data_IF_394653277095
#
_entry.id   IF_394653277095
#
_cell.length_a   1.000
_cell.length_b   1.000
_cell.length_c   1.000
_cell.angle_alpha   90.00
_cell.angle_beta   90.00
_cell.angle_gamma   90.00
#
_symmetry.space_group_name_H-M   'P 1'
#
loop_
_entity.id
_entity.type
_entity.pdbx_description
1 polymer ?
#
# COMPACT_ATOMS: atom_id res chain seq x y z
N UNK A 1 87.68 -46.83 -60.20
CA UNK A 1 86.45 -46.53 -60.47
C UNK A 1 85.66 -47.17 -59.27
N UNK A 2 84.81 -46.39 -58.53
CA UNK A 2 84.59 -46.60 -57.08
C UNK A 2 83.37 -47.23 -56.89
N UNK A 3 82.46 -48.35 -56.37
CA UNK A 3 81.88 -48.89 -56.15
C UNK A 3 80.74 -48.00 -54.98
N UNK A 4 79.57 -47.83 -55.13
CA UNK A 4 78.61 -46.89 -54.86
C UNK A 4 77.66 -47.79 -53.67
N UNK A 5 77.83 -47.29 -52.44
CA UNK A 5 77.54 -47.82 -51.04
C UNK A 5 75.80 -47.43 -50.90
N UNK A 6 75.16 -48.31 -51.10
CA UNK A 6 73.83 -47.75 -51.08
C UNK A 6 73.33 -47.90 -49.73
N UNK A 7 73.19 -46.81 -48.76
CA UNK A 7 72.48 -46.68 -47.42
C UNK A 7 70.92 -47.12 -47.73
N UNK A 8 71.02 -48.46 -46.26
CA UNK A 8 69.58 -48.81 -47.05
C UNK A 8 68.66 -48.20 -45.32
N UNK A 9 68.06 -47.49 -45.66
CA UNK A 9 67.26 -46.42 -44.39
C UNK A 9 66.40 -47.60 -43.69
N UNK A 10 66.23 -47.79 -42.16
CA UNK A 10 65.56 -48.95 -41.43
C UNK A 10 64.57 -47.52 -41.04
N UNK A 11 63.01 -48.43 -41.87
CA UNK A 11 62.04 -47.70 -41.20
C UNK A 11 61.62 -48.10 -39.76
N UNK A 12 61.73 -48.01 -38.82
CA UNK A 12 61.14 -48.20 -37.57
C UNK A 12 59.29 -47.84 -37.33
N UNK A 13 58.78 -49.21 -37.50
CA UNK A 13 57.42 -49.09 -37.90
C UNK A 13 56.87 -48.98 -36.26
N UNK A 14 56.28 -47.64 -35.94
CA UNK A 14 55.72 -46.98 -34.27
C UNK A 14 54.62 -48.23 -33.78
N UNK A 15 54.85 -49.26 -33.48
CA UNK A 15 53.88 -50.09 -32.30
C UNK A 15 52.46 -48.97 -31.97
N UNK A 16 51.70 -48.27 -32.24
CA UNK A 16 50.87 -47.76 -31.49
C UNK A 16 49.80 -48.94 -30.72
N UNK A 17 50.39 -48.50 -29.48
CA UNK A 17 49.77 -49.69 -28.42
C UNK A 17 48.05 -49.55 -28.60
N UNK A 18 47.18 -50.21 -28.43
CA UNK A 18 45.65 -50.10 -28.71
C UNK A 18 45.02 -49.56 -27.46
N UNK A 19 44.31 -48.19 -27.61
CA UNK A 19 44.20 -47.72 -26.40
C UNK A 19 42.91 -48.37 -26.21
N UNK A 20 42.72 -48.75 -24.89
CA UNK A 20 41.65 -49.58 -24.05
C UNK A 20 40.72 -48.42 -23.88
N UNK A 21 39.43 -48.53 -24.94
CA UNK A 21 38.18 -47.89 -24.68
C UNK A 21 37.68 -48.29 -23.47
N UNK A 22 37.91 -47.45 -21.76
CA UNK A 22 37.76 -48.20 -20.66
C UNK A 22 36.11 -47.10 -20.99
N UNK A 23 34.67 -48.23 -20.78
CA UNK A 23 33.31 -47.98 -20.98
C UNK A 23 32.99 -46.52 -19.73
N UNK A 24 32.27 -45.71 -20.16
CA UNK A 24 32.63 -44.40 -19.18
C UNK A 24 31.67 -44.62 -17.93
N UNK A 25 31.88 -44.26 -16.93
CA UNK A 25 31.41 -44.59 -15.61
C UNK A 25 30.49 -44.03 -15.07
N UNK A 26 29.44 -44.27 -14.56
CA UNK A 26 28.23 -43.72 -14.51
C UNK A 26 28.37 -42.39 -13.35
N UNK A 27 28.18 -41.66 -14.11
CA UNK A 27 28.41 -40.34 -12.99
C UNK A 27 27.65 -39.93 -12.36
N UNK A 28 27.25 -40.52 -11.19
CA UNK A 28 26.23 -40.11 -9.83
C UNK A 28 25.50 -38.36 -10.09
N UNK A 29 24.23 -38.14 -10.04
CA UNK A 29 23.63 -37.11 -9.75
C UNK A 29 23.65 -36.74 -8.81
N UNK A 30 24.27 -35.19 -8.57
CA UNK A 30 24.42 -34.58 -7.36
C UNK A 30 22.99 -34.49 -6.35
N UNK A 31 22.91 -35.26 -5.30
CA UNK A 31 21.28 -34.93 -4.72
C UNK A 31 20.60 -33.78 -4.15
N UNK A 32 21.91 -32.69 -3.93
CA UNK A 32 21.72 -31.35 -3.52
C UNK A 32 21.02 -30.42 -4.70
N UNK A 33 21.49 -31.13 -5.74
CA UNK A 33 20.84 -30.29 -7.11
C UNK A 33 19.23 -30.83 -7.81
N UNK A 34 19.16 -31.91 -7.38
CA UNK A 34 17.71 -32.33 -7.28
C UNK A 34 17.17 -31.87 -5.99
N UNK A 35 17.06 -31.85 -4.99
CA UNK A 35 16.44 -31.40 -3.52
C UNK A 35 16.37 -29.82 -4.03
N UNK A 36 17.54 -29.19 -4.50
CA UNK A 36 17.38 -27.98 -4.53
C UNK A 36 16.87 -27.56 -5.77
N UNK A 37 15.91 -28.11 -6.77
CA UNK A 37 14.63 -27.73 -7.64
C UNK A 37 13.55 -28.29 -7.33
N UNK A 38 13.87 -29.43 -6.24
CA UNK A 38 11.77 -29.27 -5.47
C UNK A 38 11.62 -28.46 -4.91
N UNK A 39 13.32 -28.24 -3.70
CA UNK A 39 12.58 -26.70 -3.02
C UNK A 39 12.16 -25.29 -3.60
N UNK A 40 12.54 -25.20 -4.82
CA UNK A 40 12.45 -24.00 -5.41
C UNK A 40 11.09 -24.18 -5.43
N UNK A 41 10.28 -24.77 -5.79
CA UNK A 41 8.86 -24.55 -5.84
C UNK A 41 8.18 -24.26 -4.24
N UNK A 42 8.31 -24.85 -3.10
CA UNK A 42 7.94 -24.77 -2.04
C UNK A 42 8.48 -23.56 -1.23
N UNK A 43 9.82 -23.21 -1.19
CA UNK A 43 10.49 -22.33 -0.56
C UNK A 43 11.55 -21.61 -1.40
N UNK A 44 11.43 -20.54 -2.44
CA UNK A 44 12.43 -19.90 -3.07
C UNK A 44 13.35 -20.08 -2.42
N UNK A 45 13.94 -19.57 -0.98
CA UNK A 45 14.92 -18.81 -0.57
C UNK A 45 15.81 -19.72 -0.80
N UNK A 46 15.44 -21.11 0.39
CA UNK A 46 15.90 -22.28 0.61
C UNK A 46 15.83 -22.95 -0.62
N UNK A 47 15.64 -23.18 -1.89
CA UNK A 47 15.87 -23.71 -3.27
C UNK A 47 16.93 -22.71 -4.11
N UNK A 48 17.19 -22.00 -3.72
CA UNK A 48 17.95 -20.68 -4.36
C UNK A 48 19.49 -21.03 -3.43
N UNK A 49 19.51 -21.27 -2.11
CA UNK A 49 20.82 -21.47 -1.55
C UNK A 49 21.24 -22.97 -1.72
N UNK A 50 20.42 -24.15 -2.03
CA UNK A 50 20.49 -25.13 -2.19
C UNK A 50 21.03 -25.15 -3.80
N UNK A 51 20.58 -24.31 -4.77
CA UNK A 51 21.08 -24.60 -6.54
C UNK A 51 22.13 -23.83 -6.31
N UNK A 52 22.32 -23.42 -5.59
CA UNK A 52 23.74 -22.31 -5.84
C UNK A 52 25.02 -23.55 -5.20
N UNK A 53 24.92 -23.97 -3.93
CA UNK A 53 25.43 -24.94 -3.43
C UNK A 53 25.93 -26.28 -4.20
N UNK A 54 24.49 -26.30 -5.07
CA UNK A 54 24.79 -27.63 -6.19
C UNK A 54 25.93 -27.41 -6.96
N UNK A 55 25.41 -26.17 -7.71
CA UNK A 55 26.27 -25.72 -8.82
C UNK A 55 27.98 -25.89 -8.62
N UNK A 56 28.22 -24.98 -7.17
CA UNK A 56 29.48 -25.33 -6.80
C UNK A 56 30.33 -26.81 -6.52
N UNK A 57 28.66 -27.79 -6.47
CA UNK A 57 29.53 -29.10 -5.86
C UNK A 57 29.82 -30.01 -7.26
N UNK A 58 28.68 -29.79 -8.11
CA UNK A 58 29.07 -30.54 -9.50
C UNK A 58 30.26 -30.08 -9.89
N UNK A 59 30.43 -28.54 -9.87
CA UNK A 59 31.98 -27.99 -10.72
C UNK A 59 33.03 -28.41 -10.28
N UNK A 60 33.19 -29.02 -8.97
CA UNK A 60 34.39 -29.63 -8.40
C UNK A 60 34.50 -30.84 -8.18
N UNK A 61 33.28 -31.74 -8.48
CA UNK A 61 33.28 -32.98 -8.45
C UNK A 61 32.92 -33.40 -9.36
N UNK A 62 33.03 -32.96 -10.35
CA UNK A 62 33.21 -33.10 -12.01
C UNK A 62 31.40 -34.45 -11.92
N UNK A 63 30.75 -33.87 -11.21
CA UNK A 63 29.14 -35.05 -10.85
C UNK A 63 28.32 -34.33 -12.55
N UNK A 64 27.23 -35.12 -12.31
CA UNK A 64 26.15 -35.23 -13.93
C UNK A 64 25.07 -34.46 -12.21
N UNK A 65 24.31 -33.48 -13.04
CA UNK A 65 23.08 -32.16 -12.33
C UNK A 65 23.53 -30.36 -12.58
N UNK A 66 24.70 -30.64 -13.19
CA UNK A 66 24.83 -28.73 -12.93
C UNK A 66 23.31 -28.11 -13.94
N UNK A 67 23.03 -28.87 -14.70
CA UNK A 67 21.88 -28.09 -15.46
C UNK A 67 20.91 -28.10 -14.48
N UNK A 68 20.32 -29.19 -13.60
CA UNK A 68 19.72 -29.18 -12.68
C UNK A 68 19.12 -27.84 -11.82
N UNK A 69 20.40 -27.67 -11.29
CA UNK A 69 21.12 -26.81 -10.07
C UNK A 69 20.81 -25.32 -10.68
N UNK A 70 21.39 -24.98 -12.23
CA UNK A 70 20.58 -23.70 -12.61
C UNK A 70 19.34 -24.13 -13.14
N UNK A 71 18.81 -24.24 -13.46
CA UNK A 71 17.13 -24.70 -13.59
C UNK A 71 16.68 -24.58 -12.10
N UNK A 72 17.20 -24.96 -10.88
CA UNK A 72 16.70 -24.54 -9.60
C UNK A 72 17.08 -23.28 -9.66
N UNK A 73 18.00 -22.41 -9.74
CA UNK A 73 18.41 -20.52 -9.65
C UNK A 73 16.89 -19.88 -10.28
N UNK A 74 17.05 -20.82 -11.70
CA UNK A 74 15.85 -19.54 -12.12
C UNK A 74 14.91 -19.99 -12.35
N UNK A 75 13.85 -20.99 -11.66
CA UNK A 75 12.87 -21.61 -10.85
C UNK A 75 12.75 -20.31 -9.85
N UNK A 76 14.02 -20.61 -8.81
CA UNK A 76 13.95 -19.95 -7.85
C UNK A 76 13.49 -18.47 -7.67
N UNK A 77 14.16 -17.89 -8.78
CA UNK A 77 13.89 -16.18 -9.11
C UNK A 77 12.87 -15.96 -9.54
N UNK A 78 12.67 -16.67 -10.51
CA UNK A 78 11.38 -16.54 -11.25
C UNK A 78 9.92 -16.46 -10.32
N UNK A 79 10.01 -17.45 -9.25
CA UNK A 79 9.05 -17.60 -8.69
C UNK A 79 9.04 -16.92 -7.38
N UNK A 80 10.57 -16.05 -6.75
CA UNK A 80 10.63 -14.98 -5.69
C UNK A 80 9.82 -13.95 -6.19
N UNK A 81 9.98 -13.46 -7.29
CA UNK A 81 9.44 -12.43 -8.10
C UNK A 81 7.87 -12.54 -8.43
N UNK A 82 7.66 -13.67 -8.43
CA UNK A 82 5.88 -14.20 -8.92
C UNK A 82 5.57 -13.36 -7.02
N UNK A 83 5.86 -13.98 -6.39
CA UNK A 83 5.60 -13.86 -5.17
C UNK A 83 5.31 -12.66 -4.67
N UNK A 84 6.45 -11.64 -5.03
CA UNK A 84 6.59 -10.30 -5.21
C UNK A 84 5.58 -9.71 -5.52
N UNK A 85 4.86 -9.76 -6.42
CA UNK A 85 4.31 -9.13 -7.05
C UNK A 85 2.64 -9.76 -6.58
N UNK A 86 2.79 -10.74 -6.00
CA UNK A 86 1.47 -11.33 -5.22
C UNK A 86 1.16 -10.53 -3.99
N UNK A 87 2.34 -10.32 -3.55
CA UNK A 87 1.98 -9.40 -1.97
C UNK A 87 1.63 -8.20 -2.49
N UNK A 88 2.10 -7.76 -3.85
CA UNK A 88 1.83 -6.10 -3.74
C UNK A 88 0.56 -6.15 -4.40
N UNK A 89 0.17 -7.48 -4.93
CA UNK A 89 -1.71 -7.71 -5.28
C UNK A 89 -2.41 -7.84 -4.22
N UNK A 90 -2.38 -8.16 -3.39
CA UNK A 90 -2.82 -8.57 -1.75
C UNK A 90 -2.68 -7.05 -1.52
N UNK A 91 -1.34 -6.50 -1.42
CA UNK A 91 -1.54 -5.14 -0.32
C UNK A 91 -2.37 -4.43 -1.11
N UNK A 92 -2.59 -4.27 -2.60
CA UNK A 92 -3.28 -3.00 -3.09
C UNK A 92 -4.87 -3.46 -3.40
N UNK A 93 -5.09 -4.98 -3.34
CA UNK A 93 -6.80 -5.49 -3.42
C UNK A 93 -7.38 -5.45 -1.71
N UNK A 94 -6.35 -5.36 -0.80
CA UNK A 94 -6.72 -5.21 0.85
C UNK A 94 -6.79 -3.44 0.84
N UNK A 95 -6.00 -2.59 0.55
CA UNK A 95 -6.50 -1.34 0.08
C UNK A 95 -7.71 -1.07 -0.44
N UNK A 96 -7.85 -1.88 -1.72
CA UNK A 96 -9.32 -1.36 -2.30
C UNK A 96 -10.60 -2.30 -1.99
N UNK A 97 -10.40 -2.58 -0.85
CA UNK A 97 -11.36 -3.78 -0.06
C UNK A 97 -11.95 -2.67 0.85
N UNK A 98 -11.66 -1.39 1.20
CA UNK A 98 -12.61 -0.32 1.97
C UNK A 98 -13.70 0.22 1.21
N UNK A 99 -14.22 -0.42 0.51
CA UNK A 99 -15.30 0.45 -0.62
C UNK A 99 -16.49 0.55 0.82
N UNK A 100 -16.06 1.97 1.37
CA UNK A 100 -17.35 2.03 2.33
C UNK A 100 -18.45 2.82 1.39
N UNK A 101 -19.20 2.12 1.33
CA UNK A 101 -20.77 2.48 0.40
C UNK A 101 -21.22 4.01 1.02
N UNK A 102 -21.49 4.90 0.46
CA UNK A 102 -22.14 6.33 0.94
C UNK A 102 -23.66 5.87 0.51
N UNK A 103 -23.92 6.95 1.17
CA UNK A 103 -25.82 7.43 1.32
C UNK A 103 -25.65 8.39 1.53
N UNK A 104 -26.70 9.08 0.90
CA UNK A 104 -27.08 10.35 0.89
C UNK A 104 -28.54 11.46 2.26
N UNK A 105 -27.72 12.26 2.71
CA UNK A 105 -28.84 12.89 3.34
C UNK A 105 -28.95 14.39 2.71
N UNK A 106 -29.90 14.98 2.40
CA UNK A 106 -30.36 16.86 2.56
C UNK A 106 -31.11 17.19 3.69
N UNK A 107 -30.76 18.02 3.85
CA UNK A 107 -31.48 19.00 4.85
C UNK A 107 -32.32 20.25 4.48
N UNK A 108 -33.25 20.43 4.85
CA UNK A 108 -33.98 21.38 4.20
C UNK A 108 -33.58 23.08 4.41
N UNK A 109 -33.22 23.05 6.30
CA UNK A 109 -32.88 24.36 6.55
C UNK A 109 -31.84 23.91 7.81
N UNK A 110 -30.85 24.65 7.89
CA UNK A 110 -30.30 25.15 6.40
C UNK A 110 -30.20 24.18 5.41
N UNK A 111 -30.04 24.67 4.06
CA UNK A 111 -30.22 23.69 2.94
C UNK A 111 -29.10 23.27 2.60
N UNK A 112 -28.52 22.09 2.45
CA UNK A 112 -27.42 21.43 2.12
C UNK A 112 -27.66 19.80 1.78
N UNK A 113 -26.91 19.08 1.32
CA UNK A 113 -26.80 17.71 0.77
C UNK A 113 -25.55 17.23 1.18
N UNK A 114 -25.09 16.16 2.16
CA UNK A 114 -24.30 15.64 2.41
C UNK A 114 -24.01 13.98 2.19
N UNK A 115 -23.00 13.61 1.24
CA UNK A 115 -22.72 12.32 1.48
C UNK A 115 -22.27 11.16 3.23
N UNK A 116 -22.65 10.36 3.25
CA UNK A 116 -22.25 9.48 4.72
C UNK A 116 -21.99 8.24 4.55
N UNK A 117 -21.19 7.27 5.42
CA UNK A 117 -21.15 6.06 5.38
C UNK A 117 -22.35 5.09 5.66
N UNK A 118 -23.02 3.99 5.01
CA UNK A 118 -24.14 3.43 4.45
C UNK A 118 -24.00 2.87 6.69
N UNK A 119 -25.11 3.06 6.93
CA UNK A 119 -25.64 2.46 8.59
C UNK A 119 -24.89 2.81 9.55
N UNK A 120 -23.90 4.24 9.38
CA UNK A 120 -23.93 5.02 10.19
C UNK A 120 -25.00 6.00 10.83
N UNK A 121 -24.95 6.09 12.18
CA UNK A 121 -26.07 6.78 13.17
C UNK A 121 -25.98 8.24 13.05
N UNK A 122 -27.32 9.11 12.89
CA UNK A 122 -27.36 10.54 12.62
C UNK A 122 -27.83 10.85 14.03
N UNK A 123 -27.12 11.76 14.46
CA UNK A 123 -27.40 12.84 15.64
C UNK A 123 -27.44 14.23 15.37
N UNK A 124 -28.15 14.95 15.73
CA UNK A 124 -28.57 16.27 15.81
C UNK A 124 -27.82 16.57 17.04
N UNK A 125 -27.30 18.02 16.82
CA UNK A 125 -26.39 18.36 17.60
C UNK A 125 -26.56 20.12 16.96
N UNK A 126 -26.99 20.50 18.35
CA UNK A 126 -27.43 22.61 18.39
C UNK A 126 -26.66 22.53 19.19
N UNK A 127 -25.71 23.67 19.06
CA UNK A 127 -24.43 23.86 20.05
C UNK A 127 -24.76 25.73 19.75
N UNK A 128 -24.27 26.55 20.83
CA UNK A 128 -24.26 28.12 20.65
C UNK A 128 -25.14 28.72 19.54
N UNK A 129 -25.81 28.32 18.93
CA UNK A 129 -26.67 29.10 18.03
C UNK A 129 -26.55 28.53 16.53
N UNK A 130 -25.35 27.51 16.33
CA UNK A 130 -25.05 26.34 15.51
C UNK A 130 -26.06 25.01 14.89
N UNK A 131 -26.14 25.18 14.23
CA UNK A 131 -27.09 23.84 14.03
C UNK A 131 -26.39 22.78 13.47
N UNK A 132 -26.15 21.65 13.53
CA UNK A 132 -25.12 20.61 13.34
C UNK A 132 -25.79 19.23 13.29
N UNK A 133 -25.41 18.57 12.51
CA UNK A 133 -25.53 16.83 12.44
C UNK A 133 -24.11 16.04 12.66
N UNK A 134 -23.95 15.28 13.41
CA UNK A 134 -22.76 13.65 13.25
C UNK A 134 -23.71 12.79 12.85
N UNK A 135 -22.90 12.29 11.81
CA UNK A 135 -22.35 10.35 11.50
C UNK A 135 -21.71 9.89 12.28
N UNK A 136 -22.24 9.40 12.51
CA UNK A 136 -21.42 8.56 13.76
C UNK A 136 -21.21 6.61 12.99
N UNK A 137 -20.05 6.13 12.96
CA UNK A 137 -20.08 4.43 13.08
C UNK A 137 -20.93 4.06 14.08
N UNK A 138 -21.55 3.23 13.60
CA UNK A 138 -22.26 2.85 15.08
C UNK A 138 -21.67 0.92 15.66
N UNK A 139 -21.29 1.07 16.93
CA UNK A 139 -20.35 0.68 17.38
C UNK A 139 -20.89 -0.89 17.30
N UNK A 140 -20.07 -1.92 16.81
CA UNK A 140 -20.14 -2.97 16.14
C UNK A 140 -20.04 -4.00 17.51
N UNK A 141 -19.34 -3.42 18.94
CA UNK A 141 -19.39 -4.39 20.12
C UNK A 141 -20.03 -3.16 21.04
N UNK A 142 -19.67 -3.71 22.57
CA UNK A 142 -20.28 -3.16 23.44
C UNK A 142 -19.57 -1.99 23.98
N UNK A 143 -18.50 -2.00 23.42
CA UNK A 143 -17.01 -1.02 23.85
C UNK A 143 -17.65 0.63 23.72
N UNK A 144 -18.60 0.66 23.20
CA UNK A 144 -18.86 2.31 22.58
C UNK A 144 -17.78 2.71 21.56
N UNK A 145 -16.75 2.32 21.23
CA UNK A 145 -15.93 3.07 20.35
C UNK A 145 -15.84 2.96 19.48
N UNK A 146 -16.26 4.51 18.82
CA UNK A 146 -16.50 4.80 17.47
C UNK A 146 -15.14 5.44 16.97
N UNK A 147 -15.35 4.58 15.54
CA UNK A 147 -14.13 4.62 14.79
C UNK A 147 -13.80 5.44 13.63
N UNK A 148 -15.28 6.09 13.07
CA UNK A 148 -15.01 6.90 12.35
C UNK A 148 -16.28 8.28 12.51
N UNK A 149 -16.30 9.49 12.16
CA UNK A 149 -17.28 10.28 11.79
C UNK A 149 -17.38 11.25 11.51
N UNK A 150 -18.75 11.61 11.03
CA UNK A 150 -18.77 13.22 10.19
C UNK A 150 -19.65 13.80 10.89
N UNK A 151 -18.85 15.06 10.77
CA UNK A 151 -19.96 16.38 11.30
C UNK A 151 -19.87 17.21 10.51
N UNK A 152 -20.77 18.18 10.73
CA UNK A 152 -21.24 19.35 9.65
C UNK A 152 -21.80 20.34 10.37
N UNK A 153 -21.35 21.36 10.46
CA UNK A 153 -22.09 22.64 11.38
C UNK A 153 -22.01 23.62 10.31
N UNK A 154 -23.32 24.08 10.63
CA UNK A 154 -23.89 25.43 9.82
C UNK A 154 -24.07 26.75 10.96
N UNK A 155 -23.30 27.53 10.39
CA UNK A 155 -23.83 29.21 11.18
C UNK A 155 -23.77 30.33 10.11
N UNK A 156 -25.41 30.43 11.01
CA UNK A 156 -25.70 31.92 10.28
C UNK A 156 -24.95 33.14 9.83
N UNK A 157 -25.09 34.10 9.17
CA UNK A 157 -24.31 35.04 8.83
C UNK A 157 -24.60 35.76 9.68
N UNK A 158 -23.50 36.56 10.28
CA UNK A 158 -24.34 37.96 11.28
C UNK A 158 -24.83 38.71 10.53
N UNK A 159 -25.56 39.63 11.11
CA UNK A 159 -26.14 40.82 10.17
C UNK A 159 -25.59 41.68 9.99
N UNK A 160 -24.17 42.03 10.36
CA UNK A 160 -22.98 43.29 9.74
C UNK A 160 -22.15 42.58 9.17
N UNK A 161 -22.08 41.36 8.72
CA UNK A 161 -20.99 40.55 8.41
C UNK A 161 -19.97 40.32 9.08
N UNK A 162 -18.99 39.61 8.81
CA UNK A 162 -17.72 39.09 9.54
C UNK A 162 -16.82 40.46 9.64
N UNK A 163 -16.48 40.57 10.46
CA UNK A 163 -15.32 41.50 10.62
C UNK A 163 -13.96 41.44 10.09
N UNK A 164 -13.69 39.99 10.49
CA UNK A 164 -12.80 39.59 9.62
C UNK A 164 -12.31 38.29 9.31
N UNK A 165 -11.21 37.60 8.30
CA UNK A 165 -11.68 36.22 8.17
C UNK A 165 -11.93 35.04 8.41
N UNK A 166 -13.65 35.13 8.49
CA UNK A 166 -14.02 33.91 8.99
C UNK A 166 -13.74 32.44 8.81
N UNK A 167 -13.07 32.20 8.02
CA UNK A 167 -12.62 30.58 7.30
C UNK A 167 -10.95 30.91 8.27
N UNK A 168 -10.41 31.78 9.00
CA UNK A 168 -9.08 31.77 9.14
C UNK A 168 -9.34 31.94 11.35
N UNK A 169 -10.68 32.56 11.28
CA UNK A 169 -11.26 32.49 12.62
C UNK A 169 -11.66 31.21 13.00
N UNK A 170 -12.12 30.38 12.21
CA UNK A 170 -12.93 29.12 12.88
C UNK A 170 -11.85 28.15 13.06
N UNK A 171 -10.55 27.95 11.71
CA UNK A 171 -9.13 27.33 11.73
C UNK A 171 -8.88 27.90 12.98
N UNK A 172 -8.30 28.95 13.65
CA UNK A 172 -7.50 29.15 14.60
C UNK A 172 -8.36 28.62 15.96
N UNK A 173 -9.91 28.24 15.86
CA UNK A 173 -10.64 28.07 17.30
C UNK A 173 -10.88 26.42 16.95
N UNK A 174 -10.94 25.64 16.21
CA UNK A 174 -10.24 24.28 15.87
C UNK A 174 -8.97 24.17 16.69
N UNK A 175 -8.11 24.90 15.82
CA UNK A 175 -6.36 24.92 16.91
C UNK A 175 -6.28 24.88 18.04
N UNK A 176 -7.22 25.85 18.88
CA UNK A 176 -7.16 25.95 20.36
C UNK A 176 -7.84 24.99 20.88
N UNK A 177 -9.10 24.55 20.56
CA UNK A 177 -9.62 23.37 20.86
C UNK A 177 -8.80 22.07 21.14
N UNK A 178 -8.61 21.54 20.51
CA UNK A 178 -7.85 20.61 20.82
C UNK A 178 -6.83 20.92 21.15
N UNK A 179 -6.15 19.34 22.24
CA UNK A 179 -4.70 19.61 22.86
C UNK A 179 -4.02 18.62 21.47
N UNK A 180 -2.89 19.46 21.75
CA UNK A 180 -1.68 18.83 20.28
C UNK A 180 -1.62 19.34 19.10
N UNK A 181 -2.66 20.49 18.67
CA UNK A 181 -3.27 20.17 17.09
C UNK A 181 -1.81 20.45 16.58
N UNK A 182 -1.41 19.58 15.55
CA UNK A 182 -0.80 19.68 14.32
C UNK A 182 -1.55 19.75 12.89
N UNK A 183 -1.19 21.09 12.65
CA UNK A 183 -2.24 21.02 10.99
C UNK A 183 -0.85 20.05 9.93
N UNK A 184 -1.46 18.97 9.14
CA UNK A 184 -0.50 18.37 8.55
C UNK A 184 -0.51 19.12 7.04
N UNK A 185 -1.83 19.73 6.54
CA UNK A 185 -2.13 20.38 4.98
C UNK A 185 -3.40 21.54 5.59
N UNK A 186 -3.01 22.11 4.89
CA UNK A 186 -3.75 23.62 4.40
C UNK A 186 -4.00 23.91 3.20
N UNK A 187 -4.86 24.07 2.77
CA UNK A 187 -5.01 24.89 1.53
C UNK A 187 -6.18 25.75 1.30
N UNK A 188 -6.26 27.44 0.85
CA UNK A 188 -7.14 27.69 0.54
C UNK A 188 -7.99 27.13 -1.15
N UNK A 189 -9.28 26.65 -1.32
CA UNK A 189 -9.77 26.47 -2.61
C UNK A 189 -11.10 27.22 -2.72
N UNK A 190 -11.52 26.80 -4.01
CA UNK A 190 -13.18 27.20 -4.24
C UNK A 190 -13.86 25.88 -4.31
N UNK A 191 -14.86 25.61 -3.58
CA UNK A 191 -15.81 24.32 -3.88
C UNK A 191 -17.45 24.30 -3.99
N UNK A 192 -17.15 24.28 -5.25
CA UNK A 192 -18.97 24.28 -5.79
C UNK A 192 -19.16 26.10 -5.74
N UNK A 193 -18.50 26.68 -6.16
CA UNK A 193 -17.60 28.43 -6.69
C UNK A 193 -17.75 29.16 -4.78
N UNK A 194 -17.88 28.98 -4.21
CA UNK A 194 -17.89 29.20 -2.65
C UNK A 194 -16.16 28.94 -2.38
N UNK A 195 -15.71 30.37 -1.71
CA UNK A 195 -14.56 29.95 -0.68
C UNK A 195 -14.53 28.99 0.48
N UNK A 196 -13.29 28.00 0.22
CA UNK A 196 -13.13 27.25 1.03
C UNK A 196 -11.81 27.12 1.74
N UNK A 197 -11.36 27.07 2.89
CA UNK A 197 -10.30 26.26 3.62
C UNK A 197 -10.20 24.85 4.10
N UNK A 198 -9.26 24.27 3.55
CA UNK A 198 -9.33 22.68 3.58
C UNK A 198 -7.97 22.31 5.05
N UNK A 199 -8.16 21.65 5.59
CA UNK A 199 -7.31 20.97 6.35
C UNK A 199 -7.29 20.24 6.58
N UNK A 200 -6.13 18.99 6.97
CA UNK A 200 -6.36 17.76 7.53
C UNK A 200 -4.87 17.95 8.81
N UNK A 201 -5.29 17.98 9.94
CA UNK A 201 -4.75 18.15 11.30
C UNK A 201 -5.07 16.52 12.16
N UNK A 202 -3.93 16.71 13.12
CA UNK A 202 -4.10 15.40 13.89
C UNK A 202 -3.75 16.34 15.59
N UNK A 203 -4.52 15.67 16.27
CA UNK A 203 -4.99 15.70 17.76
C UNK A 203 -4.71 14.82 18.98
N UNK A 204 -4.43 15.23 19.76
CA UNK A 204 -5.27 14.25 21.38
C UNK A 204 -6.67 14.27 21.63
N UNK A 205 -7.27 12.92 20.70
CA UNK A 205 -8.64 12.74 21.19
C UNK A 205 -8.32 11.99 22.53
N UNK A 206 -9.21 11.24 23.47
CA UNK A 206 -9.46 10.59 24.72
C UNK A 206 -8.77 9.77 24.77
N UNK A 207 -8.83 8.49 23.60
CA UNK A 207 -8.36 7.59 23.40
C UNK A 207 -7.24 7.03 22.46
N UNK A 208 -6.25 8.27 22.61
CA UNK A 208 -4.94 8.49 21.31
C UNK A 208 -5.22 9.26 20.78
N UNK A 209 -4.55 9.46 19.56
CA UNK A 209 -4.52 10.51 18.77
C UNK A 209 -5.27 9.94 17.33
N UNK A 210 -6.27 11.44 16.84
CA UNK A 210 -7.45 11.54 15.89
C UNK A 210 -6.82 12.20 14.96
N UNK A 211 -7.17 11.73 13.60
CA UNK A 211 -6.76 12.60 12.18
C UNK A 211 -8.21 12.64 11.69
N UNK A 212 -8.35 14.01 11.33
CA UNK A 212 -9.17 14.68 10.67
C UNK A 212 -9.13 15.60 9.65
N UNK A 213 -9.86 15.67 8.31
CA UNK A 213 -10.13 16.67 7.52
C UNK A 213 -11.24 17.55 7.37
N UNK A 214 -10.96 18.30 6.98
CA UNK A 214 -11.84 20.03 7.54
C UNK A 214 -11.77 20.45 6.38
N UNK A 215 -13.05 20.79 6.02
CA UNK A 215 -13.33 21.79 5.14
C UNK A 215 -14.80 22.70 5.46
N UNK A 216 -14.19 23.99 5.79
CA UNK A 216 -14.55 25.49 6.50
C UNK A 216 -15.42 26.08 4.92
N UNK A 217 -16.17 26.28 4.69
CA UNK A 217 -16.94 26.76 3.13
C UNK A 217 -17.76 28.34 3.54
N UNK A 218 -17.47 29.09 2.84
CA UNK A 218 -18.14 30.21 2.51
C UNK A 218 -19.37 30.38 1.97
N UNK A 219 -20.27 31.18 1.62
CA UNK A 219 -21.12 30.78 1.24
C UNK A 219 -21.02 32.73 0.39
N UNK A 220 -21.36 33.11 -0.90
CA UNK A 220 -22.07 34.36 -0.96
C UNK A 220 -22.61 35.13 -0.08
N UNK A 221 -23.94 34.31 0.27
CA UNK A 221 -24.80 35.15 1.35
C UNK A 221 -24.18 35.14 2.81
N UNK A 222 -23.04 34.77 2.68
CA UNK A 222 -22.16 34.96 4.13
C UNK A 222 -22.00 33.84 5.33
N UNK A 223 -23.43 32.79 5.13
CA UNK A 223 -23.23 31.50 5.59
C UNK A 223 -21.89 30.76 5.53
N UNK A 224 -21.64 30.03 6.72
CA UNK A 224 -20.37 29.52 6.35
C UNK A 224 -20.86 27.98 7.35
N UNK A 225 -20.40 27.16 6.18
CA UNK A 225 -20.27 25.30 6.78
C UNK A 225 -19.34 24.66 6.93
N UNK A 226 -18.98 24.30 8.17
CA UNK A 226 -18.11 23.38 8.74
C UNK A 226 -18.10 22.12 8.40
N UNK A 227 -17.34 21.16 7.55
CA UNK A 227 -17.65 20.04 7.58
C UNK A 227 -16.43 19.03 7.99
N UNK A 228 -16.39 18.42 8.99
CA UNK A 228 -14.98 17.38 9.93
C UNK A 228 -15.36 16.10 9.38
N UNK A 229 -14.56 15.23 9.34
CA UNK A 229 -14.43 13.93 8.98
C UNK A 229 -13.09 13.16 9.62
N UNK A 230 -13.25 12.59 10.75
CA UNK A 230 -11.98 11.84 11.79
C UNK A 230 -12.39 10.78 12.21
N UNK A 231 -11.30 9.88 11.93
CA UNK A 231 -11.18 8.75 12.93
C UNK A 231 -10.29 8.67 14.15
N UNK A 232 -9.79 7.63 14.63
CA UNK A 232 -8.03 7.38 15.10
C UNK A 232 -7.35 7.06 14.17
N UNK A 233 -6.41 7.84 14.32
CA UNK A 233 -5.13 7.76 13.27
C UNK A 233 -4.97 6.41 12.77
N UNK A 234 -4.98 5.70 13.60
CA UNK A 234 -4.72 4.50 13.53
C UNK A 234 -5.49 3.63 12.19
N UNK A 235 -6.70 4.28 12.58
CA UNK A 235 -7.73 3.55 11.31
C UNK A 235 -8.22 4.68 9.90
N UNK A 236 -7.52 5.74 10.14
CA UNK A 236 -7.54 7.00 9.04
C UNK A 236 -7.66 6.30 7.65
N UNK A 237 -6.68 5.62 7.46
CA UNK A 237 -6.78 5.20 6.15
C UNK A 237 -7.50 4.00 5.84
N UNK A 238 -8.86 3.86 6.58
CA UNK A 238 -9.46 2.82 6.41
C UNK A 238 -10.94 3.20 5.57
N UNK A 239 -11.14 5.05 6.25
CA UNK A 239 -12.00 5.68 5.64
C UNK A 239 -10.96 6.98 4.81
N UNK A 240 -10.31 6.89 4.14
CA UNK A 240 -9.58 8.44 3.67
C UNK A 240 -10.18 8.49 2.75
N UNK A 241 -10.24 7.45 1.71
CA UNK A 241 -11.24 7.31 0.04
C UNK A 241 -13.06 8.21 0.55
N UNK A 242 -13.82 7.64 1.55
CA UNK A 242 -14.81 7.55 1.62
C UNK A 242 -14.98 9.03 2.43
N UNK A 243 -14.58 9.70 2.72
CA UNK A 243 -13.97 11.22 3.57
C UNK A 243 -14.03 12.07 2.16
N UNK A 244 -12.42 11.75 1.40
CA UNK A 244 -12.09 12.20 0.24
C UNK A 244 -13.83 12.76 -0.30
N UNK A 245 -14.46 11.33 -0.85
CA UNK A 245 -15.72 11.77 -1.51
C UNK A 245 -16.94 12.25 -0.95
N UNK A 246 -16.78 12.32 0.46
CA UNK A 246 -17.82 13.46 1.26
C UNK A 246 -17.52 14.74 1.28
N UNK A 247 -16.45 14.98 1.48
CA UNK A 247 -15.69 16.42 1.31
C UNK A 247 -15.77 17.15 -0.30
N UNK A 248 -15.48 15.85 -1.15
CA UNK A 248 -15.58 16.47 -2.38
C UNK A 248 -17.02 16.83 -3.11
N UNK A 249 -18.22 15.92 -2.89
CA UNK A 249 -19.15 15.80 -3.01
C UNK A 249 -20.66 16.77 -2.36
N UNK A 250 -19.96 17.07 -1.06
CA UNK A 250 -20.66 18.17 -0.71
C UNK A 250 -21.23 19.54 -0.64
N UNK A 251 -22.80 19.86 -1.12
CA UNK A 251 -23.56 20.59 -1.86
C UNK A 251 -24.38 21.29 -0.81
N UNK A 252 -23.54 22.76 -0.01
CA UNK A 252 -24.34 23.77 0.70
C UNK A 252 -25.24 24.95 0.05
#
# INVERSE_FOLDING_TARGET
MPEEVTEVKETTEDTKKPEVVTPPTPQKTNTLSIVGLIMAFIIPIVGLVCSIIGISQTSKRNEKGKGLAVAGVIISILNMLFQFIMLIVIIVAAAASSNITLESFTNANPNYTIKYPKGWVREVENQDGAQGYIFKDAPKDNTGKVYGQTEIVYIAPPPNGYKSDVLVAIRDSIKSKYSGTVVNYESRDTVNGNEALRLIITYNGENGKIKAKITILKKKDGSVYTLVTQSPEENYSKYSDAFDEIHNTFQP
#
